data_IF_263016992377
#
_entry.id   IF_263016992377
#
_cell.length_a   1.000
_cell.length_b   1.000
_cell.length_c   1.000
_cell.angle_alpha   90.00
_cell.angle_beta   90.00
_cell.angle_gamma   90.00
#
_symmetry.space_group_name_H-M   'P 1'
#
loop_
_entity.id
_entity.type
_entity.pdbx_description
1 polymer ?
#
# COMPACT_ATOMS: atom_id res chain seq x y z
N UNK A 1 -0.31 31.51 -0.29
CA UNK A 1 0.35 32.68 -0.37
C UNK A 1 1.95 31.92 -0.30
N UNK A 2 2.42 31.66 0.79
CA UNK A 2 3.52 30.52 1.16
C UNK A 2 4.12 29.61 0.09
N UNK A 3 3.15 28.36 -0.66
CA UNK A 3 3.60 27.72 -1.56
C UNK A 3 3.54 28.70 -3.12
N UNK A 4 2.29 29.62 -3.34
CA UNK A 4 2.59 30.42 -3.92
C UNK A 4 3.89 31.41 -4.70
N UNK A 5 4.93 31.22 -3.96
CA UNK A 5 5.42 32.08 -3.65
C UNK A 5 6.93 31.57 -4.23
N UNK A 6 6.89 29.61 -4.08
CA UNK A 6 7.89 29.15 -4.45
C UNK A 6 7.90 28.83 -5.88
N UNK A 7 8.59 29.32 -7.63
CA UNK A 7 8.76 29.19 -8.63
C UNK A 7 9.30 27.83 -8.41
N UNK A 8 8.69 26.92 -9.94
CA UNK A 8 9.01 25.31 -10.13
C UNK A 8 9.83 24.95 -10.16
N UNK A 9 11.22 25.61 -9.68
CA UNK A 9 12.19 25.04 -9.97
C UNK A 9 12.65 25.41 -8.86
N UNK A 10 12.57 25.95 -7.69
CA UNK A 10 12.68 25.79 -6.43
C UNK A 10 11.80 24.67 -5.48
N UNK A 11 10.88 24.62 -5.83
CA UNK A 11 10.00 23.35 -5.41
C UNK A 11 10.65 21.99 -5.40
N UNK A 12 11.32 21.73 -6.62
CA UNK A 12 11.60 20.42 -7.07
C UNK A 12 12.91 20.38 -6.25
N UNK A 13 13.75 21.56 -6.41
CA UNK A 13 14.97 21.74 -5.25
C UNK A 13 14.88 21.51 -4.38
N UNK A 14 14.10 21.83 -3.64
CA UNK A 14 13.58 21.35 -2.02
C UNK A 14 12.94 20.19 -1.81
N UNK A 15 12.59 19.68 -2.87
CA UNK A 15 12.21 18.01 -2.95
C UNK A 15 13.43 17.06 -2.83
N UNK A 16 14.24 17.42 -3.85
CA UNK A 16 15.28 16.51 -4.23
C UNK A 16 16.39 17.15 -2.86
N UNK A 17 16.34 17.91 -2.28
CA UNK A 17 17.62 18.89 -1.17
C UNK A 17 16.78 18.12 0.29
N UNK A 18 15.54 17.23 0.25
CA UNK A 18 15.06 16.48 1.09
C UNK A 18 15.33 14.96 1.06
N UNK A 19 15.18 14.78 0.14
CA UNK A 19 15.17 13.10 -0.52
C UNK A 19 16.72 12.99 -0.27
N UNK A 20 17.91 13.84 -0.66
CA UNK A 20 18.92 13.47 -0.38
C UNK A 20 19.47 12.91 1.44
N UNK A 21 18.40 14.29 1.72
CA UNK A 21 18.41 13.68 3.71
C UNK A 21 18.09 12.65 4.07
N UNK A 22 16.82 12.38 3.31
CA UNK A 22 16.09 10.95 3.39
C UNK A 22 17.05 9.71 3.38
N UNK A 23 17.85 9.96 1.97
CA UNK A 23 18.32 8.61 1.48
C UNK A 23 19.57 9.02 2.23
N UNK A 24 20.33 9.87 2.91
CA UNK A 24 21.43 9.79 3.97
C UNK A 24 21.19 9.65 5.39
N UNK A 25 20.14 9.34 5.84
CA UNK A 25 19.87 9.41 7.46
C UNK A 25 18.75 8.80 7.60
N UNK A 26 18.01 8.02 6.58
CA UNK A 26 16.55 7.84 7.36
C UNK A 26 16.58 6.88 8.49
N UNK A 27 17.49 6.04 8.71
CA UNK A 27 18.16 5.08 10.23
C UNK A 27 17.78 6.61 11.25
N UNK A 28 18.21 7.41 11.18
CA UNK A 28 17.90 8.48 12.43
C UNK A 28 16.81 9.52 12.55
N UNK A 29 16.45 9.05 11.28
CA UNK A 29 14.95 9.77 10.92
C UNK A 29 14.09 8.92 11.67
N UNK A 30 13.88 7.31 11.39
CA UNK A 30 13.10 6.19 12.35
C UNK A 30 13.22 6.36 13.32
N UNK A 31 14.64 6.29 14.21
CA UNK A 31 14.90 6.50 15.63
C UNK A 31 13.97 7.57 16.30
N UNK A 32 14.19 8.65 15.64
CA UNK A 32 13.64 9.95 15.89
C UNK A 32 12.13 10.43 15.45
N UNK A 33 11.42 9.34 15.11
CA UNK A 33 10.12 9.44 15.09
C UNK A 33 9.16 8.66 15.94
N UNK A 34 9.94 7.13 16.59
CA UNK A 34 9.59 6.39 16.98
C UNK A 34 9.72 7.53 18.75
N UNK A 35 8.53 7.16 19.67
CA UNK A 35 8.38 8.19 20.83
C UNK A 35 9.94 7.97 21.66
N UNK A 36 10.83 7.46 21.53
CA UNK A 36 12.56 7.51 22.20
C UNK A 36 13.08 8.64 21.36
N UNK A 37 13.00 8.97 20.27
CA UNK A 37 13.75 10.55 19.76
C UNK A 37 13.14 12.12 20.32
N UNK A 38 13.99 12.92 21.05
CA UNK A 38 13.40 14.47 21.23
C UNK A 38 13.80 14.58 19.82
N UNK A 39 12.43 15.36 18.93
CA UNK A 39 12.81 15.98 17.92
C UNK A 39 13.19 17.58 17.51
N UNK A 40 14.08 17.53 17.39
CA UNK A 40 14.56 19.30 16.78
C UNK A 40 12.96 20.15 16.02
N UNK A 41 12.98 20.72 16.52
CA UNK A 41 11.74 21.49 15.81
C UNK A 41 11.91 21.74 14.05
N UNK A 42 12.78 21.60 13.96
CA UNK A 42 12.98 21.95 12.16
C UNK A 42 12.99 20.39 11.79
N UNK A 43 13.29 19.76 11.64
CA UNK A 43 13.03 17.70 11.19
C UNK A 43 11.30 18.13 10.99
N UNK A 44 10.99 17.89 12.23
CA UNK A 44 9.18 18.06 12.09
C UNK A 44 8.89 19.16 11.45
N UNK A 45 9.20 19.96 10.87
CA UNK A 45 8.84 21.33 9.89
C UNK A 45 8.50 20.47 8.07
N UNK A 46 9.92 19.79 8.54
CA UNK A 46 10.10 19.23 7.12
C UNK A 46 9.38 18.14 6.56
N UNK A 47 9.47 17.10 7.53
CA UNK A 47 8.17 15.78 7.36
C UNK A 47 7.24 16.24 7.10
N UNK A 48 6.48 17.14 7.66
CA UNK A 48 5.25 18.29 7.47
C UNK A 48 5.32 18.47 5.89
N UNK A 49 6.11 19.23 5.88
CA UNK A 49 6.16 20.16 4.62
C UNK A 49 6.41 19.09 3.20
N UNK A 50 7.37 18.11 3.33
CA UNK A 50 7.55 16.94 2.40
C UNK A 50 6.10 16.40 2.27
N UNK A 51 5.55 15.90 3.44
CA UNK A 51 3.87 14.91 3.37
C UNK A 51 2.90 16.15 2.20
N UNK A 52 2.41 17.14 2.89
CA UNK A 52 1.62 18.21 2.05
C UNK A 52 2.44 18.25 0.85
N UNK A 53 3.52 18.20 0.50
CA UNK A 53 4.20 18.79 -1.09
C UNK A 53 3.45 17.64 -2.01
N UNK A 54 4.30 16.70 -1.29
CA UNK A 54 3.79 15.17 -1.64
C UNK A 54 1.99 14.78 -2.10
N UNK A 55 1.15 15.60 -1.46
CA UNK A 55 0.00 15.46 -1.67
C UNK A 55 -0.28 16.74 -2.35
N UNK A 56 0.01 17.25 -2.73
CA UNK A 56 -0.27 18.59 -3.24
C UNK A 56 -0.11 18.46 -4.75
N UNK A 57 1.40 17.83 -4.99
CA UNK A 57 1.86 17.20 -6.12
C UNK A 57 0.73 16.53 -7.03
N UNK A 58 0.33 14.97 -5.92
CA UNK A 58 -0.38 14.42 -6.11
C UNK A 58 -1.89 14.52 -6.40
N UNK A 59 -2.52 15.87 -6.13
CA UNK A 59 -3.38 16.30 -5.71
C UNK A 59 -3.61 17.29 -7.30
N UNK A 60 -2.95 17.95 -7.69
CA UNK A 60 -2.66 19.45 -8.47
C UNK A 60 -2.17 19.19 -9.83
N UNK A 61 -0.56 18.37 -9.46
CA UNK A 61 0.22 18.36 -9.99
C UNK A 61 0.28 16.59 -10.83
N UNK A 62 -0.57 16.29 -10.78
CA UNK A 62 -0.07 15.04 -11.55
C UNK A 62 0.37 14.66 -12.94
N UNK A 63 -0.20 15.49 -14.06
CA UNK A 63 0.69 15.12 -15.17
C UNK A 63 2.36 15.42 -14.95
N UNK A 64 2.27 16.59 -14.06
CA UNK A 64 4.04 17.03 -14.29
C UNK A 64 4.68 15.63 -13.85
N UNK A 65 3.66 14.80 -12.82
CA UNK A 65 4.87 13.84 -11.78
C UNK A 65 4.85 12.86 -12.81
N UNK A 66 3.55 12.20 -14.06
CA UNK A 66 3.90 11.72 -14.81
C UNK A 66 4.60 11.73 -15.96
N UNK A 67 5.04 12.96 -15.89
CA UNK A 67 5.93 13.21 -17.30
C UNK A 67 7.48 13.40 -16.77
N UNK A 68 7.82 13.71 -16.12
CA UNK A 68 8.82 12.89 -14.55
C UNK A 68 9.02 11.40 -15.00
N UNK A 69 8.64 10.81 -14.69
CA UNK A 69 8.59 9.38 -14.69
C UNK A 69 8.89 8.92 -16.22
N UNK A 70 8.35 8.94 -17.11
CA UNK A 70 8.12 9.37 -18.46
C UNK A 70 9.32 9.54 -19.28
N UNK A 71 10.32 10.85 -18.67
CA UNK A 71 11.32 11.20 -19.25
C UNK A 71 12.52 9.97 -19.14
N UNK A 72 12.49 9.21 -18.37
CA UNK A 72 12.96 8.03 -17.37
C UNK A 72 13.11 6.99 -19.36
N UNK A 73 12.24 6.78 -19.42
CA UNK A 73 11.99 5.65 -20.29
C UNK A 73 12.33 5.94 -21.65
N UNK A 74 12.82 6.78 -22.12
CA UNK A 74 13.43 7.76 -23.75
C UNK A 74 14.90 7.83 -23.81
N UNK A 75 15.69 7.45 -22.84
CA UNK A 75 17.10 7.83 -23.00
C UNK A 75 17.94 6.35 -23.08
N UNK A 76 17.17 4.94 -23.16
CA UNK A 76 17.83 3.93 -23.43
C UNK A 76 18.40 3.39 -24.75
N UNK A 77 17.93 4.61 -26.32
CA UNK A 77 18.48 4.42 -27.10
C UNK A 77 19.17 5.95 -27.85
N UNK A 78 20.51 5.80 -28.26
CA UNK A 78 21.26 6.88 -28.88
C UNK A 78 22.23 7.85 -28.05
N UNK A 79 23.13 7.21 -28.72
CA UNK A 79 24.52 8.06 -28.39
C UNK A 79 24.99 9.51 -28.07
N UNK A 80 26.33 9.38 -27.40
CA UNK A 80 27.08 10.46 -27.10
C UNK A 80 26.45 11.69 -26.92
N UNK A 81 25.82 12.37 -25.94
CA UNK A 81 26.23 13.94 -25.84
C UNK A 81 26.32 14.26 -24.86
N UNK A 82 26.82 15.08 -24.01
CA UNK A 82 27.32 15.39 -22.57
C UNK A 82 25.64 15.98 -22.03
N UNK A 83 25.03 15.64 -20.92
CA UNK A 83 24.13 15.75 -20.41
C UNK A 83 24.58 16.65 -19.13
N UNK A 84 23.95 17.76 -19.33
CA UNK A 84 23.47 18.98 -17.67
C UNK A 84 22.86 17.98 -16.67
N UNK A 85 23.24 17.65 -15.53
CA UNK A 85 23.16 17.13 -14.27
C UNK A 85 21.56 18.02 -13.75
N UNK A 86 20.85 17.33 -14.42
CA UNK A 86 19.48 17.28 -13.65
C UNK A 86 19.93 16.25 -12.28
N UNK A 87 19.47 16.46 -11.22
CA UNK A 87 19.78 15.87 -9.81
C UNK A 87 19.17 14.54 -9.51
N UNK A 88 19.65 13.62 -10.24
CA UNK A 88 19.73 11.72 -10.10
C UNK A 88 20.43 11.14 -8.68
N UNK A 89 19.77 10.22 -8.20
CA UNK A 89 20.34 9.28 -7.64
C UNK A 89 20.92 8.14 -8.36
N UNK A 90 21.97 7.16 -7.84
CA UNK A 90 22.90 5.83 -8.55
C UNK A 90 21.72 5.34 -9.06
N UNK A 91 20.18 5.24 -8.67
CA UNK A 91 19.37 4.09 -9.30
C UNK A 91 18.53 3.97 -9.91
N UNK A 92 17.60 5.74 -10.88
CA UNK A 92 17.09 5.48 -11.78
C UNK A 92 15.88 5.76 -11.67
N UNK A 93 15.56 5.92 -10.59
CA UNK A 93 13.94 6.30 -10.35
C UNK A 93 13.94 8.32 -10.34
N UNK A 94 12.98 8.36 -10.18
CA UNK A 94 12.52 9.77 -9.52
C UNK A 94 12.89 10.19 -8.40
N UNK A 95 13.67 10.59 -7.80
CA UNK A 95 13.93 10.99 -7.02
C UNK A 95 12.85 11.07 -5.72
N UNK A 96 11.62 12.13 -5.60
CA UNK A 96 10.49 12.16 -5.28
C UNK A 96 9.79 10.79 -4.98
N UNK A 97 9.49 9.59 -5.77
CA UNK A 97 8.56 8.55 -5.39
C UNK A 97 9.41 7.82 -4.97
N UNK A 98 10.83 7.28 -5.06
CA UNK A 98 11.54 6.46 -4.56
C UNK A 98 11.75 6.66 -2.65
N UNK A 99 11.76 7.92 -2.91
CA UNK A 99 12.30 8.64 -1.58
C UNK A 99 10.71 9.09 -0.29
N UNK A 100 9.49 8.94 -1.33
CA UNK A 100 8.17 8.70 -0.83
C UNK A 100 7.80 7.65 -0.33
N UNK A 101 8.30 6.03 -1.19
CA UNK A 101 8.31 4.72 -1.09
C UNK A 101 9.20 4.73 0.12
N UNK A 102 10.21 4.84 0.17
CA UNK A 102 11.60 5.02 1.35
C UNK A 102 10.66 5.32 2.43
N UNK A 103 10.47 6.38 2.90
CA UNK A 103 9.90 7.53 3.94
C UNK A 103 8.61 6.76 4.32
N UNK A 104 7.63 6.32 3.53
CA UNK A 104 6.88 5.18 3.90
C UNK A 104 6.55 4.21 4.43
N UNK A 105 8.00 3.46 3.68
CA UNK A 105 8.24 2.25 4.28
C UNK A 105 8.73 1.85 5.68
N UNK A 106 8.93 3.15 6.36
CA UNK A 106 9.48 3.48 7.61
C UNK A 106 8.64 3.42 8.42
N UNK A 107 7.80 4.91 8.20
CA UNK A 107 6.38 4.97 8.85
C UNK A 107 5.42 3.83 9.55
N UNK A 108 5.70 3.12 8.56
CA UNK A 108 4.41 1.99 8.19
C UNK A 108 5.09 0.73 9.00
N UNK A 109 6.23 0.80 9.62
CA UNK A 109 6.68 -0.02 10.98
C UNK A 109 6.13 0.06 11.87
N UNK A 110 5.64 1.03 13.03
CA UNK A 110 5.08 1.84 14.03
C UNK A 110 4.36 2.91 13.77
N UNK A 111 2.88 2.74 13.03
CA UNK A 111 2.70 3.92 12.57
C UNK A 111 1.48 4.45 14.38
N UNK A 112 1.98 5.18 14.97
CA UNK A 112 1.50 5.98 16.11
C UNK A 112 1.87 7.31 16.00
N UNK A 113 0.76 8.00 16.69
CA UNK A 113 0.70 9.63 17.12
C UNK A 113 0.81 9.85 15.46
N UNK A 114 1.82 11.21 15.35
CA UNK A 114 2.00 11.33 14.36
C UNK A 114 2.39 11.41 12.97
N UNK A 115 3.22 9.53 13.20
CA UNK A 115 3.79 8.74 12.00
C UNK A 115 2.34 8.14 11.89
N UNK A 116 1.38 7.43 12.23
CA UNK A 116 0.18 7.21 11.18
C UNK A 116 -0.32 8.65 10.32
N UNK A 117 -0.21 9.82 10.95
CA UNK A 117 -1.04 11.01 9.96
C UNK A 117 -0.40 11.04 8.90
N UNK A 118 1.00 11.17 8.97
CA UNK A 118 2.10 11.34 7.78
C UNK A 118 1.88 9.75 7.09
N UNK A 119 1.23 8.52 7.45
CA UNK A 119 0.90 7.34 6.48
C UNK A 119 -0.18 7.75 5.70
N UNK A 120 -0.83 8.17 6.51
CA UNK A 120 -2.35 8.85 6.03
C UNK A 120 -2.41 9.24 4.69
N UNK A 121 -1.50 10.44 4.83
CA UNK A 121 -1.80 11.51 3.99
C UNK A 121 -0.96 11.01 2.57
N UNK A 122 0.01 10.23 2.86
CA UNK A 122 1.01 9.57 1.68
C UNK A 122 0.32 8.35 0.93
N UNK A 123 -0.31 7.58 1.67
CA UNK A 123 -0.90 6.47 1.21
C UNK A 123 -2.41 6.80 0.50
N UNK A 124 -3.20 8.01 0.87
CA UNK A 124 -3.61 9.08 0.03
C UNK A 124 -3.65 9.47 -1.08
N UNK A 125 -2.08 10.37 -1.36
CA UNK A 125 -1.33 10.86 -2.12
C UNK A 125 -1.30 9.81 -3.09
N UNK A 126 -0.79 8.30 -2.84
CA UNK A 126 -1.09 6.93 -3.14
C UNK A 126 -1.62 6.65 -4.29
N UNK A 127 -3.12 6.46 -3.15
CA UNK A 127 -4.21 6.12 -4.15
C UNK A 127 -5.15 6.76 -5.14
N UNK A 128 -4.66 8.55 -4.93
CA UNK A 128 -4.69 9.12 -6.25
C UNK A 128 -3.76 9.31 -7.48
N UNK A 129 -2.82 9.07 -7.32
CA UNK A 129 -2.38 8.84 -8.21
C UNK A 129 -2.03 7.92 -9.04
N UNK A 130 -2.26 6.03 -8.46
CA UNK A 130 -2.95 4.82 -8.70
C UNK A 130 -4.36 5.10 -9.69
N UNK A 131 -4.77 6.59 -9.55
CA UNK A 131 -6.54 6.73 -10.49
C UNK A 131 -5.53 6.83 -12.24
N UNK A 132 -4.37 7.33 -11.96
CA UNK A 132 -4.28 7.39 -13.31
C UNK A 132 -3.45 6.37 -13.86
N UNK A 133 -4.08 5.50 -15.19
CA UNK A 133 -3.42 4.36 -16.08
C UNK A 133 -1.82 4.47 -16.55
N UNK A 134 -1.50 5.71 -16.86
CA UNK A 134 -0.31 6.27 -17.14
C UNK A 134 0.41 6.60 -16.25
N UNK A 135 0.21 6.85 -14.89
CA UNK A 135 1.23 6.81 -13.61
C UNK A 135 1.75 5.55 -13.22
N UNK A 136 0.60 4.52 -13.41
CA UNK A 136 0.84 3.45 -12.94
C UNK A 136 1.86 2.73 -14.16
N UNK A 137 1.32 2.65 -15.54
CA UNK A 137 2.22 2.28 -16.24
C UNK A 137 3.57 2.86 -15.83
N UNK A 138 3.93 3.84 -16.00
CA UNK A 138 5.08 4.64 -15.99
C UNK A 138 6.00 4.04 -14.49
N UNK A 139 5.70 4.07 -13.44
CA UNK A 139 6.22 3.65 -12.69
C UNK A 139 5.96 1.68 -13.13
N UNK A 140 5.53 0.67 -13.61
CA UNK A 140 5.80 -0.22 -13.75
C UNK A 140 6.59 -0.51 -14.91
N UNK A 141 6.95 0.19 -15.75
CA UNK A 141 7.73 0.45 -17.02
C UNK A 141 8.88 1.16 -16.47
N UNK A 142 9.40 1.35 -15.40
CA UNK A 142 10.44 2.47 -14.71
C UNK A 142 11.63 1.18 -15.06
N UNK A 143 12.87 1.43 -14.89
CA UNK A 143 13.89 0.76 -14.57
C UNK A 143 13.67 0.27 -13.10
N UNK A 144 14.27 -1.07 -13.29
CA UNK A 144 14.33 -1.86 -12.16
C UNK A 144 15.35 -1.42 -11.51
N UNK A 145 15.40 -1.01 -10.25
CA UNK A 145 16.31 -0.12 -9.50
C UNK A 145 16.61 -0.87 -8.26
N UNK A 146 17.68 -0.68 -7.59
CA UNK A 146 18.05 -1.02 -6.24
C UNK A 146 17.21 0.52 -5.27
N UNK A 147 16.02 -0.65 -4.64
CA UNK A 147 15.46 0.37 -3.41
C UNK A 147 15.47 -0.13 -2.09
N UNK A 148 15.92 1.09 -0.89
CA UNK A 148 15.92 0.88 0.37
C UNK A 148 14.42 0.77 0.77
N UNK A 149 14.30 -0.58 1.59
CA UNK A 149 13.61 -0.29 2.36
C UNK A 149 13.35 -0.84 3.83
N UNK A 150 12.58 -0.16 4.74
CA UNK A 150 12.96 -0.07 5.69
C UNK A 150 12.09 -1.41 6.58
N UNK A 151 12.82 -2.33 7.08
CA UNK A 151 12.00 -3.62 7.83
C UNK A 151 12.32 -4.05 9.01
N UNK A 152 11.52 -4.54 9.87
CA UNK A 152 11.77 -5.04 11.31
C UNK A 152 11.99 -6.31 10.98
N UNK A 153 12.28 -6.86 9.62
CA UNK A 153 12.62 -8.61 10.07
C UNK A 153 14.45 -8.92 10.27
N UNK A 154 14.05 -9.69 10.96
CA UNK A 154 15.48 -10.66 11.54
C UNK A 154 16.62 -10.52 10.58
N UNK A 155 16.43 -10.54 9.24
CA UNK A 155 16.92 -10.16 7.79
C UNK A 155 17.70 -8.79 7.66
N UNK A 156 17.65 -8.15 8.40
CA UNK A 156 18.14 -6.52 8.19
C UNK A 156 19.55 -6.20 8.96
N UNK A 157 20.39 -5.99 8.11
CA UNK A 157 21.94 -5.79 9.11
C UNK A 157 21.47 -4.66 10.00
N UNK A 158 21.56 -5.36 10.83
CA UNK A 158 21.66 -4.05 12.50
C UNK A 158 22.52 -3.18 12.51
N UNK A 159 23.50 -2.95 10.99
CA UNK A 159 24.74 -1.72 11.49
C UNK A 159 23.56 -0.65 10.46
N UNK A 160 22.84 -1.50 9.10
CA UNK A 160 22.19 -0.49 7.85
C UNK A 160 20.81 -0.06 8.30
N UNK A 161 20.16 -0.89 9.22
CA UNK A 161 18.96 -0.23 9.48
C UNK A 161 17.17 -0.53 8.31
N UNK A 162 18.40 -1.25 7.15
CA UNK A 162 17.38 -1.11 6.22
C UNK A 162 17.89 -2.54 4.75
N UNK A 163 16.20 -2.79 4.44
CA UNK A 163 16.77 -3.79 3.54
C UNK A 163 16.77 -3.58 1.87
N UNK A 164 17.95 -3.57 0.95
CA UNK A 164 18.22 -3.32 -0.17
C UNK A 164 17.58 -4.07 -0.50
N UNK A 165 16.50 -3.97 -1.72
CA UNK A 165 15.88 -4.58 -2.81
C UNK A 165 16.05 -4.07 -4.38
N UNK A 166 17.02 -4.98 -4.44
CA UNK A 166 17.41 -4.85 -5.57
C UNK A 166 16.35 -5.40 -6.90
N UNK A 167 16.73 -4.68 -8.05
CA UNK A 167 15.58 -5.28 -9.51
C UNK A 167 14.02 -5.04 -8.77
N UNK A 168 13.81 -4.17 -8.31
CA UNK A 168 11.97 -3.97 -8.29
C UNK A 168 11.70 -2.50 -9.33
N UNK A 169 10.35 -2.86 -9.35
CA UNK A 169 9.73 -1.83 -10.23
C UNK A 169 8.67 -0.82 -9.06
N UNK A 170 8.85 0.52 -8.95
CA UNK A 170 8.67 1.08 -8.11
C UNK A 170 7.16 0.97 -7.28
N UNK A 171 6.42 -0.16 -9.04
CA UNK A 171 4.89 -0.65 -8.22
C UNK A 171 4.92 -1.59 -7.30
N UNK A 172 6.11 -2.53 -8.15
CA UNK A 172 6.39 -3.72 -7.53
C UNK A 172 6.50 -3.88 -5.31
N UNK A 173 7.55 -2.24 -5.54
CA UNK A 173 7.99 -1.95 -3.88
C UNK A 173 6.57 -1.17 -3.02
N UNK A 174 6.10 -1.01 -4.12
CA UNK A 174 4.97 0.19 -3.11
C UNK A 174 3.52 -1.13 -2.83
N UNK A 175 3.60 -2.15 -3.88
CA UNK A 175 2.33 -2.86 -3.32
C UNK A 175 3.28 -4.30 -2.16
N UNK A 176 4.66 -4.10 -2.17
CA UNK A 176 5.08 -4.50 -1.45
C UNK A 176 5.26 -4.15 0.18
N UNK A 177 5.08 -2.70 0.23
CA UNK A 177 5.31 -2.07 1.21
C UNK A 177 3.69 -2.00 1.79
N UNK A 178 3.10 -1.82 1.43
CA UNK A 178 1.52 -2.11 1.61
C UNK A 178 0.97 -3.65 2.10
N UNK A 179 1.25 -4.94 1.34
CA UNK A 179 1.05 -6.22 2.05
C UNK A 179 1.86 -6.47 3.61
N UNK A 180 3.02 -5.65 3.21
CA UNK A 180 4.09 -6.28 4.58
C UNK A 180 3.21 -5.46 5.30
N UNK A 181 2.73 -4.35 5.39
CA UNK A 181 2.35 -3.31 6.82
C UNK A 181 0.87 -4.41 7.20
N UNK A 182 0.39 -4.14 5.86
CA UNK A 182 -1.20 -4.62 6.33
C UNK A 182 -0.77 -6.25 7.08
N UNK A 183 0.41 -7.43 6.96
CA UNK A 183 0.52 -8.34 6.97
C UNK A 183 1.52 -8.17 8.77
N UNK A 184 1.62 -7.20 9.21
CA UNK A 184 2.42 -7.26 10.64
C UNK A 184 1.82 -6.30 11.16
N UNK A 185 0.41 -5.40 11.24
CA UNK A 185 0.14 -4.62 11.87
C UNK A 185 -1.63 -5.35 12.53
N UNK A 186 -2.00 -6.13 12.17
CA UNK A 186 -3.26 -6.32 12.56
C UNK A 186 -3.44 -7.21 14.40
N UNK A 187 -3.43 -5.66 14.39
CA UNK A 187 -3.41 -5.80 15.73
C UNK A 187 -5.02 -5.02 16.96
N UNK A 188 -5.22 -5.49 17.75
CA UNK A 188 -6.89 -5.01 18.58
C UNK A 188 -7.07 -3.34 18.08
N UNK A 189 -6.16 -2.66 18.19
CA UNK A 189 -6.62 -1.25 18.09
C UNK A 189 -5.90 -0.79 16.24
N UNK A 190 -6.73 -1.51 15.49
CA UNK A 190 -5.99 -1.48 13.73
C UNK A 190 -6.29 -0.09 13.72
N UNK A 191 -5.80 0.28 12.49
CA UNK A 191 -5.93 1.48 12.25
C UNK A 191 -6.85 1.58 10.56
N UNK A 192 -7.79 1.36 11.19
CA UNK A 192 -8.75 1.07 9.74
C UNK A 192 -8.61 2.34 8.45
N UNK A 193 -8.03 3.23 8.59
CA UNK A 193 -7.65 4.86 7.67
C UNK A 193 -6.82 4.30 6.39
N UNK A 194 -5.79 3.70 7.67
CA UNK A 194 -4.59 3.03 6.64
C UNK A 194 -4.47 1.75 6.49
N UNK A 195 -5.19 1.09 6.55
CA UNK A 195 -5.77 -0.62 5.88
C UNK A 195 -6.93 -0.28 4.26
N UNK A 196 -7.93 1.01 4.84
CA UNK A 196 -8.36 1.44 3.72
C UNK A 196 -7.71 1.80 2.56
N UNK A 197 -6.73 2.85 2.70
CA UNK A 197 -6.04 3.41 1.68
C UNK A 197 -5.24 2.43 0.99
N UNK A 198 -4.77 1.03 1.89
CA UNK A 198 -3.72 -0.11 1.46
C UNK A 198 -4.69 -0.95 0.33
N UNK A 199 -5.75 -1.15 0.71
CA UNK A 199 -6.92 -1.73 0.44
C UNK A 199 -7.41 -1.48 -1.15
N UNK A 200 -7.62 0.29 -1.25
CA UNK A 200 -7.39 0.64 -2.18
C UNK A 200 -6.78 0.99 -3.57
N UNK A 201 -5.46 0.93 -2.89
CA UNK A 201 -4.43 0.83 -3.87
C UNK A 201 -4.05 -0.20 -4.31
N UNK A 202 -4.25 -1.29 -3.75
CA UNK A 202 -4.15 -3.12 -4.17
C UNK A 202 -5.23 -2.83 -4.76
N UNK A 203 -6.26 -2.96 -5.10
CA UNK A 203 -7.16 -2.91 -6.14
C UNK A 203 -7.46 -1.85 -7.43
N UNK A 204 -6.57 -0.69 -7.49
CA UNK A 204 -6.19 0.08 -8.29
C UNK A 204 -5.28 -0.77 -9.15
N UNK A 205 -3.90 -1.27 -8.49
CA UNK A 205 -3.57 -1.97 -9.13
C UNK A 205 -3.86 -3.49 -9.77
N UNK A 206 -4.94 -4.11 -9.08
CA UNK A 206 -5.46 -5.77 -9.69
C UNK A 206 -5.98 -4.61 -11.22
N UNK A 207 -7.00 -3.86 -10.80
CA UNK A 207 -7.75 -3.54 -11.88
C UNK A 207 -6.93 -2.81 -12.94
N UNK A 208 -5.60 -2.09 -12.94
CA UNK A 208 -4.78 -1.87 -14.03
C UNK A 208 -3.88 -3.13 -14.70
N UNK A 209 -3.54 -4.41 -13.77
CA UNK A 209 -3.27 -5.39 -14.26
C UNK A 209 -4.20 -6.46 -15.45
N UNK A 210 -5.19 -5.65 -15.06
CA UNK A 210 -7.00 -6.72 -15.49
C UNK A 210 -7.20 -6.07 -17.24
N UNK A 211 -6.74 -4.51 -16.88
CA UNK A 211 -7.17 -3.76 -17.84
C UNK A 211 -6.02 -3.57 -19.13
N UNK A 212 -4.61 -3.67 -18.38
CA UNK A 212 -3.44 -2.86 -19.48
C UNK A 212 -2.18 -4.18 -19.27
N UNK A 213 -2.59 -5.11 -18.83
CA UNK A 213 -1.79 -6.60 -18.72
C UNK A 213 -1.36 -7.10 -19.89
N UNK A 214 -1.56 -6.28 -20.86
CA UNK A 214 -0.66 -6.48 -22.70
C UNK A 214 1.02 -5.90 -22.56
N UNK A 215 1.27 -5.20 -21.48
CA UNK A 215 2.71 -4.65 -21.17
C UNK A 215 3.36 -5.27 -20.06
N UNK A 216 2.60 -5.85 -18.88
CA UNK A 216 3.26 -6.34 -17.46
C UNK A 216 2.99 -7.16 -16.82
N UNK A 217 3.13 -8.01 -16.71
CA UNK A 217 2.75 -9.54 -15.74
C UNK A 217 2.19 -9.05 -14.24
N UNK A 218 1.43 -9.26 -13.68
CA UNK A 218 0.71 -9.20 -12.33
C UNK A 218 2.24 -9.40 -11.48
N UNK A 219 2.81 -10.54 -11.98
CA UNK A 219 4.41 -10.62 -10.91
C UNK A 219 5.04 -9.44 -10.72
N UNK A 220 5.22 -9.01 -11.95
CA UNK A 220 6.15 -7.40 -11.77
C UNK A 220 5.61 -5.78 -11.52
N UNK A 221 4.35 -6.68 -10.84
CA UNK A 221 3.55 -5.66 -9.89
C UNK A 221 3.12 -5.77 -8.51
N UNK A 222 2.87 -7.15 -7.91
CA UNK A 222 2.23 -7.69 -6.63
C UNK A 222 2.68 -9.20 -6.68
N UNK A 223 2.78 -9.50 -5.41
CA UNK A 223 2.89 -10.73 -4.80
C UNK A 223 1.62 -10.92 -4.18
N UNK A 224 1.03 -11.79 -5.30
CA UNK A 224 -0.94 -12.24 -5.12
C UNK A 224 -0.83 -13.30 -4.38
N UNK A 225 0.33 -13.98 -3.77
CA UNK A 225 0.16 -14.99 -3.12
C UNK A 225 0.07 -14.11 -1.63
N UNK A 226 0.97 -13.38 -1.12
CA UNK A 226 0.81 -12.73 0.17
C UNK A 226 -0.29 -12.28 0.05
N UNK A 227 -0.28 -11.51 -1.15
CA UNK A 227 -2.24 -10.86 -1.39
C UNK A 227 -3.42 -11.59 -0.45
N UNK A 228 -3.70 -12.67 -1.27
CA UNK A 228 -4.46 -13.85 -0.92
C UNK A 228 -4.60 -14.18 0.44
N UNK A 229 -3.45 -14.44 0.88
CA UNK A 229 -3.34 -14.87 2.33
C UNK A 229 -3.93 -13.05 3.12
N UNK A 230 -2.76 -12.56 3.27
CA UNK A 230 -3.76 -11.04 3.80
C UNK A 230 -4.94 -10.53 3.92
N UNK A 231 -5.60 -11.13 3.09
CA UNK A 231 -6.81 -10.73 2.65
C UNK A 231 -8.19 -11.48 3.38
N UNK A 232 -7.33 -12.84 3.04
CA UNK A 232 -8.26 -13.92 3.79
C UNK A 232 -8.16 -14.27 5.47
N UNK A 233 -6.76 -13.43 5.85
CA UNK A 233 -6.31 -13.20 7.45
C UNK A 233 -7.50 -12.03 8.23
N UNK A 234 -7.40 -10.76 6.65
CA UNK A 234 -8.10 -9.80 7.45
C UNK A 234 -9.71 -9.94 7.51
N UNK A 235 -9.77 -10.75 6.67
CA UNK A 235 -11.50 -10.99 6.98
C UNK A 235 -11.61 -12.09 8.13
N UNK A 236 -10.61 -12.65 8.40
CA UNK A 236 -10.86 -13.92 9.67
C UNK A 236 -10.47 -13.12 11.12
N UNK A 237 -9.74 -11.79 11.09
CA UNK A 237 -9.53 -11.17 11.57
C UNK A 237 -10.69 -9.99 12.13
N UNK A 238 -10.66 -9.21 11.34
CA UNK A 238 -11.89 -8.28 11.40
C UNK A 238 -13.25 -8.85 11.16
N UNK A 239 -13.66 -10.20 11.41
CA UNK A 239 -14.65 -11.24 11.62
C UNK A 239 -15.15 -11.40 13.39
N UNK A 240 -13.34 -10.83 13.99
CA UNK A 240 -13.57 -11.29 15.72
C UNK A 240 -14.11 -10.07 16.06
N UNK A 241 -15.51 -10.40 17.08
CA UNK A 241 -16.16 -10.04 17.84
C UNK A 241 -15.38 -8.75 19.10
N UNK A 242 -14.38 -8.42 19.27
CA UNK A 242 -13.31 -7.90 19.78
C UNK A 242 -13.44 -6.79 19.01
N UNK A 243 -12.68 -7.16 18.06
CA UNK A 243 -12.02 -6.03 17.12
C UNK A 243 -13.02 -5.47 16.45
N UNK A 244 -14.45 -5.95 16.27
CA UNK A 244 -15.82 -5.00 15.66
C UNK A 244 -16.01 -3.80 16.43
N UNK A 245 -16.02 -4.05 17.79
CA UNK A 245 -16.58 -3.27 19.05
C UNK A 245 -15.15 -2.51 19.16
N UNK A 246 -14.26 -2.53 18.45
CA UNK A 246 -13.02 -1.24 18.86
C UNK A 246 -13.08 -0.56 18.03
N UNK A 247 -12.91 -1.09 16.53
CA UNK A 247 -12.86 0.00 15.34
C UNK A 247 -14.55 0.15 14.79
N UNK A 248 -15.47 -0.06 15.72
CA UNK A 248 -17.05 0.22 15.09
C UNK A 248 -17.14 -0.20 13.70
N UNK A 249 -18.95 -1.15 13.97
CA UNK A 249 -19.45 -1.70 13.02
C UNK A 249 -19.02 -1.42 11.84
N UNK A 250 -19.35 -0.68 11.53
CA UNK A 250 -19.72 0.42 10.08
C UNK A 250 -18.28 0.13 9.46
N UNK A 251 -17.09 1.21 10.10
CA UNK A 251 -15.96 0.88 9.85
C UNK A 251 -15.50 -0.74 9.19
N UNK A 252 -15.39 -1.60 10.16
CA UNK A 252 -15.48 -2.86 9.54
C UNK A 252 -15.96 -3.92 9.10
N UNK A 253 -17.26 -2.87 8.85
CA UNK A 253 -18.01 -3.49 7.66
C UNK A 253 -17.02 -3.09 6.27
N UNK A 254 -17.31 -1.76 5.83
CA UNK A 254 -16.10 -1.04 5.11
C UNK A 254 -15.01 -2.05 4.77
N UNK A 255 -14.21 -1.99 5.45
CA UNK A 255 -12.98 -3.08 5.42
C UNK A 255 -13.04 -4.67 4.98
N UNK A 256 -13.94 -5.31 5.44
CA UNK A 256 -14.84 -6.87 5.30
C UNK A 256 -15.32 -6.42 3.30
N UNK A 257 -15.80 -5.68 2.98
CA UNK A 257 -16.46 -5.59 1.53
C UNK A 257 -14.87 -5.49 0.99
N UNK A 258 -14.22 -4.23 1.47
CA UNK A 258 -13.08 -4.33 0.73
C UNK A 258 -12.13 -5.99 0.22
N UNK A 259 -11.70 -6.49 1.61
CA UNK A 259 -11.13 -7.46 1.60
C UNK A 259 -11.86 -8.55 0.87
N UNK A 260 -13.37 -8.76 1.03
CA UNK A 260 -14.08 -9.72 0.03
C UNK A 260 -14.05 -9.55 -1.39
N UNK A 261 -14.23 -8.23 -2.00
CA UNK A 261 -14.01 -7.78 -3.25
C UNK A 261 -12.48 -8.26 -3.95
N UNK A 262 -11.51 -7.58 -3.20
CA UNK A 262 -10.39 -8.54 -3.96
C UNK A 262 -10.07 -9.78 -3.69
N UNK A 263 -10.87 -10.20 -2.92
CA UNK A 263 -10.49 -12.31 -3.22
C UNK A 263 -11.20 -12.59 -4.52
N UNK A 264 -12.41 -12.11 -4.14
CA UNK A 264 -13.84 -12.33 -5.56
C UNK A 264 -13.06 -11.79 -6.92
N UNK A 265 -12.37 -10.99 -7.19
CA UNK A 265 -11.78 -10.35 -8.23
C UNK A 265 -10.84 -11.09 -8.48
N UNK A 266 -9.71 -11.53 -7.81
CA UNK A 266 -8.84 -12.98 -7.76
C UNK A 266 -9.61 -13.90 -8.32
N UNK A 267 -10.67 -14.39 -7.45
CA UNK A 267 -11.94 -15.95 -7.93
C UNK A 267 -12.00 -15.94 -9.12
N UNK A 268 -12.96 -14.51 -9.54
CA UNK A 268 -13.25 -14.33 -11.00
C UNK A 268 -12.58 -14.26 -11.83
N UNK A 269 -11.21 -13.45 -11.90
CA UNK A 269 -10.13 -13.44 -12.92
C UNK A 269 -9.25 -14.20 -13.01
N UNK A 270 -9.00 -14.95 -11.82
CA UNK A 270 -7.56 -15.29 -11.67
C UNK A 270 -7.46 -16.56 -12.59
N UNK A 271 -8.15 -17.26 -13.04
CA UNK A 271 -7.76 -18.18 -14.12
C UNK A 271 -6.31 -17.27 -15.74
N UNK A 272 -6.75 -15.91 -15.92
CA UNK A 272 -6.11 -15.25 -16.69
C UNK A 272 -4.98 -14.22 -16.09
N UNK A 273 -4.98 -14.26 -14.86
CA UNK A 273 -4.39 -13.20 -13.84
C UNK A 273 -3.01 -13.70 -13.34
N UNK A 274 -3.54 -14.86 -12.35
CA UNK A 274 -2.84 -15.82 -11.98
C UNK A 274 -2.08 -16.47 -13.15
N UNK A 275 -0.35 -16.15 -12.47
CA UNK A 275 0.65 -17.03 -13.22
C UNK A 275 0.90 -18.41 -12.71
N UNK A 276 1.52 -18.76 -13.86
CA UNK A 276 1.71 -20.70 -14.03
C UNK A 276 -0.27 -21.34 -13.40
N UNK A 277 0.20 -22.94 -13.33
CA UNK A 277 -1.16 -23.26 -13.75
C UNK A 277 -1.45 -23.65 -12.38
N UNK A 278 -0.68 -23.54 -11.35
CA UNK A 278 -0.93 -24.18 -10.45
C UNK A 278 -1.33 -23.00 -9.01
N UNK A 279 -1.13 -21.59 -9.63
CA UNK A 279 -1.77 -20.52 -8.59
C UNK A 279 -3.12 -20.44 -8.35
N UNK A 280 -3.93 -20.66 -9.77
CA UNK A 280 -5.10 -20.78 -9.57
C UNK A 280 -6.08 -21.55 -8.60
N UNK A 281 -5.80 -22.80 -8.74
CA UNK A 281 -5.78 -24.10 -7.64
C UNK A 281 -5.72 -24.01 -6.42
N UNK A 282 -4.69 -23.36 -6.11
CA UNK A 282 -4.06 -23.11 -4.78
C UNK A 282 -4.90 -21.48 -3.97
N UNK A 283 -5.16 -20.74 -4.90
CA UNK A 283 -6.45 -19.70 -4.84
C UNK A 283 -7.81 -20.40 -4.03
N UNK A 284 -8.44 -21.26 -5.10
CA UNK A 284 -9.56 -22.06 -4.49
C UNK A 284 -9.66 -22.88 -3.47
N UNK A 285 -8.26 -23.40 -2.77
CA UNK A 285 -8.36 -24.03 -2.37
C UNK A 285 -7.87 -23.54 -0.92
N UNK A 286 -7.41 -22.18 -0.85
CA UNK A 286 -7.64 -21.47 0.43
C UNK A 286 -9.00 -20.97 0.78
N UNK A 287 -9.40 -20.51 -0.64
CA UNK A 287 -10.81 -20.09 -0.49
C UNK A 287 -11.48 -21.05 0.50
N UNK A 288 -11.62 -22.41 -0.22
CA UNK A 288 -12.42 -23.54 0.82
C UNK A 288 -12.43 -23.87 1.76
N UNK A 289 -10.77 -23.66 2.13
CA UNK A 289 -10.59 -23.83 3.54
C UNK A 289 -11.09 -22.72 4.38
N UNK A 290 -10.79 -21.48 4.41
CA UNK A 290 -11.49 -20.50 4.69
C UNK A 290 -12.97 -20.99 5.40
N UNK A 291 -14.17 -21.08 4.40
CA UNK A 291 -15.38 -21.33 4.01
C UNK A 291 -15.56 -22.69 5.16
N UNK A 292 -14.74 -23.54 4.86
CA UNK A 292 -15.34 -24.83 5.57
C UNK A 292 -15.01 -24.28 7.31
N UNK A 293 -13.79 -22.96 7.41
CA UNK A 293 -14.16 -22.49 8.99
C UNK A 293 -15.16 -21.63 9.32
N UNK A 294 -16.40 -21.93 8.84
CA UNK A 294 -17.50 -20.95 8.54
C UNK A 294 -17.57 -19.74 8.94
N UNK A 295 -16.12 -18.91 8.31
CA UNK A 295 -16.08 -17.72 9.00
C UNK A 295 -16.72 -16.65 7.51
N UNK A 296 -16.91 -17.54 6.50
CA UNK A 296 -18.43 -16.61 5.60
C UNK A 296 -19.34 -16.50 5.78
N UNK A 297 -19.79 -18.14 6.15
CA UNK A 297 -21.02 -18.07 6.89
C UNK A 297 -21.75 -17.18 8.40
N UNK A 298 -20.47 -17.07 9.56
CA UNK A 298 -20.41 -16.36 10.12
C UNK A 298 -20.68 -14.37 9.99
N UNK A 299 -19.95 -14.31 8.84
CA UNK A 299 -20.10 -13.11 8.39
C UNK A 299 -21.31 -12.95 7.64
N UNK A 300 -22.08 -13.55 6.98
CA UNK A 300 -23.20 -13.52 5.99
C UNK A 300 -24.89 -13.32 6.91
N UNK A 301 -24.50 -14.33 8.17
CA UNK A 301 -25.61 -14.48 9.10
C UNK A 301 -25.27 -12.71 10.22
N UNK A 302 -23.97 -12.00 9.95
CA UNK A 302 -24.19 -10.69 10.62
C UNK A 302 -25.11 -9.82 9.70
N UNK A 303 -24.57 -9.83 8.59
CA UNK A 303 -24.78 -8.97 7.45
C UNK A 303 -26.43 -9.22 7.28
N UNK A 304 -27.12 -10.44 7.14
CA UNK A 304 -28.58 -10.49 7.49
C UNK A 304 -29.64 -9.95 8.67
N UNK A 305 -29.08 -9.95 9.51
CA UNK A 305 -29.04 -9.73 11.10
C UNK A 305 -29.85 -8.13 10.81
N UNK A 306 -28.50 -7.42 10.02
CA UNK A 306 -28.73 -5.63 10.73
C UNK A 306 -29.34 -5.00 9.12
N UNK A 307 -30.06 -6.02 8.46
CA UNK A 307 -31.23 -5.85 7.56
C UNK A 307 -30.79 -4.79 6.16
N UNK A 308 -29.37 -5.10 6.26
CA UNK A 308 -28.88 -4.66 4.81
C UNK A 308 -28.56 -5.92 3.57
N UNK A 309 -29.25 -5.68 2.70
CA UNK A 309 -28.66 -6.03 1.58
C UNK A 309 -27.08 -5.31 1.53
N UNK A 310 -26.06 -5.66 2.12
CA UNK A 310 -24.95 -5.10 1.64
C UNK A 310 -24.22 -5.62 0.52
N UNK A 311 -23.42 -4.62 0.26
CA UNK A 311 -22.12 -5.43 -1.36
C UNK A 311 -21.22 -6.82 -0.31
N UNK A 312 -20.72 -6.65 1.07
CA UNK A 312 -20.37 -7.84 1.44
C UNK A 312 -21.07 -9.15 1.50
N UNK A 313 -22.86 -9.37 1.01
CA UNK A 313 -23.22 -10.19 1.34
C UNK A 313 -22.89 -10.97 -0.67
N UNK A 314 -23.06 -9.80 -1.03
CA UNK A 314 -22.72 -10.27 -2.84
C UNK A 314 -21.10 -11.31 -2.74
N UNK A 315 -20.50 -10.50 -2.24
CA UNK A 315 -19.14 -10.90 -2.52
C UNK A 315 -18.96 -12.36 -1.39
N UNK A 316 -19.52 -12.08 -0.46
CA UNK A 316 -19.86 -13.56 0.50
C UNK A 316 -20.08 -15.04 -0.43
N UNK A 317 -21.37 -14.70 -1.09
CA UNK A 317 -22.24 -15.81 -1.60
C UNK A 317 -21.04 -16.03 -2.80
N UNK A 318 -20.17 -15.47 -3.56
CA UNK A 318 -19.17 -16.09 -4.34
C UNK A 318 -18.84 -16.72 -3.85
N UNK A 319 -17.80 -16.05 -2.81
CA UNK A 319 -16.86 -16.92 -2.06
C UNK A 319 -17.46 -18.18 -0.98
N UNK A 320 -18.50 -18.02 -0.85
CA UNK A 320 -19.04 -19.29 -0.31
C UNK A 320 -19.55 -20.53 -1.57
N UNK A 321 -19.73 -19.96 -3.05
CA UNK A 321 -20.38 -20.86 -3.89
C UNK A 321 -18.94 -21.62 -4.20
N UNK A 322 -17.85 -20.91 -4.45
CA UNK A 322 -16.28 -21.35 -4.84
C UNK A 322 -16.32 -22.28 -3.81
N UNK A 323 -16.43 -22.20 -2.01
CA UNK A 323 -15.91 -22.93 -1.13
C UNK A 323 -16.89 -24.34 -0.74
N UNK A 324 -17.97 -23.77 -1.45
CA UNK A 324 -18.81 -25.60 -1.28
C UNK A 324 -18.87 -26.35 -2.11
N UNK A 325 -18.39 -25.91 -3.33
CA UNK A 325 -18.20 -26.80 -4.71
C UNK A 325 -16.83 -26.92 -4.31
N UNK A 326 -15.92 -26.94 -4.05
CA UNK A 326 -14.27 -27.31 -4.01
C UNK A 326 -14.33 -28.56 -2.82
N UNK A 327 -15.63 -27.86 -1.68
CA UNK A 327 -15.19 -28.95 -0.37
C UNK A 327 -16.32 -30.28 -0.85
N UNK A 328 -17.20 -30.07 -1.41
CA UNK A 328 -18.22 -31.10 -1.95
C UNK A 328 -17.41 -32.04 -2.99
N UNK A 329 -16.40 -31.15 -3.66
CA UNK A 329 -15.45 -32.45 -4.28
C UNK A 329 -14.49 -33.07 -3.45
N UNK A 330 -13.81 -32.12 -2.74
CA UNK A 330 -13.18 -33.13 -1.69
C UNK A 330 -13.60 -33.97 -0.56
N UNK A 331 -14.51 -33.77 -0.04
CA UNK A 331 -15.45 -34.45 0.46
C UNK A 331 -15.87 -35.75 -0.05
N UNK A 332 -16.60 -35.53 -1.60
CA UNK A 332 -16.64 -37.24 -2.20
C UNK A 332 -15.22 -38.11 -2.51
N UNK A 333 -14.50 -37.03 -2.67
CA UNK A 333 -13.20 -37.74 -3.02
C UNK A 333 -12.45 -38.25 -1.62
N UNK A 334 -12.35 -38.11 -0.79
CA UNK A 334 -12.23 -38.68 0.76
C UNK A 334 -13.48 -39.83 1.07
N UNK A 335 -14.34 -39.54 0.96
CA UNK A 335 -15.24 -40.65 1.65
C UNK A 335 -15.18 -42.13 0.60
N UNK A 336 -14.54 -41.52 -0.79
CA UNK A 336 -14.17 -43.07 -1.64
C UNK A 336 -13.16 -43.65 -1.35
N UNK A 337 -12.20 -43.25 0.20
CA UNK A 337 -11.38 -43.71 0.79
C UNK A 337 -11.15 -43.40 2.12
N UNK A 338 -12.18 -44.40 2.46
CA UNK A 338 -12.55 -44.26 3.92
C UNK A 338 -11.19 -44.87 4.39
N UNK A 339 -10.64 -45.45 4.64
CA UNK A 339 -9.14 -46.31 5.25
C UNK A 339 -8.17 -45.56 5.29
N UNK A 340 -7.95 -44.23 4.76
CA UNK A 340 -6.98 -43.45 4.80
C UNK A 340 -7.84 -42.35 6.16
N UNK A 341 -6.34 -42.36 7.24
CA UNK A 341 -6.84 -41.52 8.29
C UNK A 341 -6.48 -39.91 8.57
N UNK A 342 -5.37 -39.74 7.50
CA UNK A 342 -5.19 -37.99 6.54
C UNK A 342 -4.66 -37.49 5.64
N UNK A 343 -5.05 -36.43 4.78
CA UNK A 343 -4.31 -36.47 3.46
C UNK A 343 -3.81 -35.30 3.67
N UNK A 344 -2.18 -35.23 2.47
CA UNK A 344 -1.81 -34.34 2.73
C UNK A 344 -2.18 -33.04 1.87
N UNK A 345 -1.62 -31.77 2.08
CA UNK A 345 -2.22 -30.62 1.33
C UNK A 345 -1.78 -30.87 -0.18
N UNK A 346 -0.83 -31.07 -0.46
CA UNK A 346 -0.28 -31.79 -1.66
C UNK A 346 -1.51 -32.62 -2.65
N UNK A 347 -1.82 -33.85 -1.93
CA UNK A 347 -2.98 -34.66 -2.31
C UNK A 347 -4.29 -33.21 -2.60
N UNK A 348 -4.66 -33.07 -1.35
CA UNK A 348 -5.68 -32.27 -1.55
C UNK A 348 -5.75 -31.35 -2.97
N UNK A 349 -4.57 -30.72 -3.17
CA UNK A 349 -4.17 -29.62 -4.30
C UNK A 349 -4.67 -30.41 -5.26
N UNK A 350 -3.79 -31.29 -5.58
CA UNK A 350 -4.46 -32.75 -6.99
C UNK A 350 -5.92 -32.74 -7.19
N UNK A 351 -6.45 -32.66 -6.15
CA UNK A 351 -7.83 -32.86 -6.26
C UNK A 351 -8.68 -31.37 -6.39
N UNK A 352 -7.97 -30.32 -6.14
CA UNK A 352 -8.60 -29.25 -6.72
C UNK A 352 -8.23 -28.46 -7.98
N UNK A 353 -6.75 -28.94 -8.41
CA UNK A 353 -6.83 -28.59 -9.33
C UNK A 353 -7.51 -29.34 -10.47
N UNK A 354 -8.45 -30.44 -10.44
CA UNK A 354 -9.23 -30.52 -11.26
C UNK A 354 -10.43 -30.15 -10.81
N UNK A 355 -11.18 -30.21 -10.03
CA UNK A 355 -12.22 -29.65 -9.28
C UNK A 355 -12.64 -28.06 -9.82
N UNK A 356 -11.57 -27.28 -9.59
CA UNK A 356 -11.66 -25.65 -10.38
C UNK A 356 -11.99 -25.59 -11.85
N UNK A 357 -12.12 -26.43 -12.73
CA UNK A 357 -12.05 -26.38 -13.97
C UNK A 357 -13.81 -26.84 -14.46
N UNK A 358 -14.50 -27.17 -13.31
CA UNK A 358 -15.97 -27.69 -13.22
C UNK A 358 -16.65 -26.04 -12.51
N UNK A 359 -16.00 -25.34 -12.50
CA UNK A 359 -16.24 -23.97 -11.66
C UNK A 359 -16.54 -22.84 -12.84
N UNK A 360 -17.96 -22.66 -12.45
CA UNK A 360 -18.69 -22.04 -13.35
C UNK A 360 -19.21 -20.76 -12.32
N UNK A 361 -18.01 -19.82 -12.76
CA UNK A 361 -18.68 -18.33 -12.20
C UNK A 361 -19.07 -16.96 -13.07
N UNK A 362 -20.11 -16.66 -12.46
CA UNK A 362 -20.34 -15.07 -12.84
C UNK A 362 -19.39 -14.44 -13.09
N UNK A 363 -19.55 -13.82 -14.75
CA UNK A 363 -18.60 -12.49 -14.97
C UNK A 363 -19.21 -11.37 -14.55
N UNK A 364 -18.23 -10.92 -13.55
CA UNK A 364 -18.46 -9.77 -12.59
C UNK A 364 -18.10 -8.35 -13.36
N UNK A 365 -17.86 -7.49 -14.07
CA UNK A 365 -17.52 -6.25 -14.59
C UNK A 365 -17.13 -5.21 -13.71
N UNK A 366 -18.44 -5.26 -12.24
CA UNK A 366 -18.13 -4.16 -11.61
C UNK A 366 -16.99 -4.20 -10.73
N UNK A 367 -16.46 -5.59 -10.66
CA UNK A 367 -14.96 -5.67 -9.64
C UNK A 367 -14.06 -5.08 -10.10
N UNK A 368 -13.63 -4.93 -11.77
CA UNK A 368 -12.96 -3.90 -12.13
C UNK A 368 -13.40 -2.46 -12.52
N UNK A 369 -14.19 -2.08 -12.05
CA UNK A 369 -14.32 -0.67 -11.67
C UNK A 369 -13.93 -0.05 -10.64
N UNK A 370 -13.60 0.81 -10.40
CA UNK A 370 -13.21 1.63 -8.72
C UNK A 370 -13.97 2.88 -9.22
N UNK A 371 -14.51 3.63 -7.64
CA UNK A 371 -14.31 4.71 -7.71
C UNK A 371 -13.23 5.90 -7.77
N UNK A 372 -13.48 6.84 -8.27
CA UNK A 372 -12.46 8.02 -8.15
C UNK A 372 -12.59 8.60 -6.45
N UNK A 373 -11.45 8.95 -6.12
CA UNK A 373 -11.75 10.20 -4.92
C UNK A 373 -11.37 11.01 -4.83
N UNK A 374 -13.14 11.40 -4.95
CA UNK A 374 -13.68 12.97 -4.35
C UNK A 374 -12.88 13.40 -3.46
N UNK A 375 -12.08 14.87 -3.41
CA UNK A 375 -11.56 15.09 -2.31
C UNK A 375 -13.15 16.05 -1.54
N UNK A 376 -13.24 14.86 -0.71
CA UNK A 376 -14.25 15.56 0.81
C UNK A 376 -13.45 16.34 2.03
N UNK A 377 -14.71 16.94 2.65
CA UNK A 377 -14.49 17.39 3.78
C UNK A 377 -13.49 16.97 4.41
N UNK A 378 -13.56 15.61 4.73
CA UNK A 378 -12.47 15.11 5.52
C UNK A 378 -10.88 15.46 5.72
N UNK A 379 -10.84 15.04 3.63
CA UNK A 379 -9.98 15.28 3.10
C UNK A 379 -8.96 16.82 3.18
N UNK A 380 -10.03 17.43 3.25
CA UNK A 380 -9.56 19.04 3.49
C UNK A 380 -9.85 19.01 4.96
N UNK A 381 -10.50 18.33 5.84
CA UNK A 381 -9.96 19.33 6.98
C UNK A 381 -8.25 18.34 7.66
N UNK A 382 -8.17 17.55 7.10
CA UNK A 382 -6.85 16.70 7.22
C UNK A 382 -5.58 17.71 6.86
N UNK A 383 -5.36 18.43 5.55
CA UNK A 383 -4.56 18.87 5.09
C UNK A 383 -4.53 20.19 5.87
N UNK A 384 -5.58 20.77 6.39
CA UNK A 384 -6.06 21.82 7.30
C UNK A 384 -5.11 21.79 8.62
N UNK A 385 -5.48 20.64 9.40
CA UNK A 385 -4.99 20.64 10.56
C UNK A 385 -3.14 20.21 10.29
N UNK A 386 -2.99 19.65 9.20
CA UNK A 386 -1.15 19.46 9.10
C UNK A 386 -0.85 21.13 9.00
N UNK A 387 -1.79 21.48 7.60
CA UNK A 387 -1.00 23.21 7.85
C UNK A 387 -1.08 23.80 8.79
N UNK A 388 -2.21 23.55 9.35
CA UNK A 388 -1.84 24.45 11.06
C UNK A 388 -1.02 23.75 11.86
N UNK A 389 -0.55 22.67 11.71
CA UNK A 389 0.51 21.70 12.66
C UNK A 389 2.09 22.50 11.72
N UNK A 390 2.05 22.56 10.47
CA UNK A 390 3.09 22.73 10.23
C UNK A 390 3.61 24.64 10.07
N UNK A 391 2.45 25.13 10.22
CA UNK A 391 2.66 26.65 10.35
C UNK A 391 2.63 26.93 11.59
N UNK A 392 2.17 26.37 12.73
CA UNK A 392 2.78 26.14 14.16
C UNK A 392 3.92 26.00 14.73
N UNK A 393 4.77 24.60 14.25
CA UNK A 393 6.21 24.23 14.17
C UNK A 393 6.76 25.13 13.41
N UNK A 394 6.61 25.90 12.81
CA UNK A 394 7.66 26.25 11.67
C UNK A 394 7.99 27.86 12.25
N UNK A 395 6.58 28.25 12.66
CA UNK A 395 6.43 29.76 13.71
C UNK A 395 7.24 29.51 14.96
N UNK A 396 7.57 28.26 15.82
CA UNK A 396 8.02 27.85 16.95
C UNK A 396 9.57 28.17 16.39
N UNK A 397 9.70 27.07 15.58
CA UNK A 397 11.46 26.96 14.81
C UNK A 397 11.86 28.29 14.47
N UNK A 398 10.98 29.23 14.07
CA UNK A 398 11.68 30.67 13.85
C UNK A 398 11.84 31.09 15.23
N UNK A 399 10.93 31.11 15.88
CA UNK A 399 11.13 31.57 17.18
C UNK A 399 12.13 31.30 18.49
N UNK A 400 12.27 30.18 18.11
CA UNK A 400 13.92 29.37 18.77
C UNK A 400 14.92 30.14 18.21
N UNK A 401 15.22 30.40 16.49
CA UNK A 401 16.30 30.84 16.18
C UNK A 401 16.97 32.27 16.80
N UNK A 402 16.02 33.25 16.88
CA UNK A 402 16.38 34.65 17.44
C UNK A 402 16.93 34.26 18.97
N UNK A 403 16.81 33.03 19.71
CA UNK A 403 17.28 33.12 21.07
C UNK A 403 18.71 32.11 21.07
N UNK A 404 18.78 31.22 20.14
CA UNK A 404 20.23 30.39 20.16
C UNK A 404 21.69 31.29 19.31
N UNK A 405 20.67 32.38 18.48
CA UNK A 405 21.86 33.82 17.47
C UNK A 405 22.23 34.99 18.75
N UNK A 406 21.72 34.76 19.67
CA UNK A 406 21.78 35.78 20.93
C UNK A 406 22.53 35.59 21.80
N UNK A 407 23.27 34.49 21.92
CA UNK A 407 24.27 33.78 22.78
C UNK A 407 25.36 34.42 22.10
N UNK A 408 25.49 34.97 21.13
CA UNK A 408 27.09 34.82 20.00
C UNK A 408 27.54 36.55 19.77
N UNK A 409 26.91 37.45 20.46
CA UNK A 409 26.91 38.95 20.44
C UNK A 409 27.67 39.13 21.50
N UNK A 410 28.36 38.84 22.58
CA UNK A 410 29.32 38.69 23.80
C UNK A 410 30.74 39.03 23.40
N UNK A 411 31.28 38.67 22.79
CA UNK A 411 33.11 38.46 23.07
C UNK A 411 33.95 39.15 21.54
N UNK A 412 33.28 40.51 21.71
CA UNK A 412 34.63 41.54 20.73
C UNK A 412 34.32 42.87 21.06
N UNK A 413 34.49 43.04 22.42
CA UNK A 413 34.81 44.77 23.33
C UNK A 413 35.57 44.44 24.35
N UNK A 414 37.11 44.29 24.02
CA UNK A 414 37.88 44.70 24.99
C UNK A 414 39.12 45.21 24.44
#
# INVERSE_FOLDING_TARGET
>A
MLLSRYRKTNLVEGILLWSSVVHADAKQVGDLLSDQGLLNGGQLCYTSAFTLLFYYIATRHRPVLVEALKGDTSTVQGETGVPEASARDEDGLPLVVGSCLTYLSLLLQSPTGEASSHCDVLLRSLVVLCEEADFVTALSRGGKATQRIFSTDKDVDPSKGYKEVNNVTAVALMSQIVLKFMSENMKLALDAKLYDSCLRILHRLLCYVKNYGGSSSIHDVLDVKLLIQVCLRLLTYVSRDAVQDAIGPQTANSLLIQAAQLISFLVVFGLTLLPGEESYPHLCYEVARVGANKVFNKLLTSCTKDGMECQLQVELRLLLEVSDHINSIVEEWIAQRPKQVSFTDSQILQVVSNAHLSLSLPLRHDLITFENLIEGEEDLSLVKERLALFVHRYARHIQILPSVFAGSEEVDRS
#
